data_IF_352904630587
#
_entry.id   IF_352904630587
#
_cell.length_a   1.000
_cell.length_b   1.000
_cell.length_c   1.000
_cell.angle_alpha   90.00
_cell.angle_beta   90.00
_cell.angle_gamma   90.00
#
_symmetry.space_group_name_H-M   'P 1'
#
loop_
_entity.id
_entity.type
_entity.pdbx_description
1 polymer ?
#
# COMPACT_ATOMS: atom_id res chain seq x y z
N UNK A 1 9.64 -21.57 -28.69
CA UNK A 1 10.08 -20.43 -29.13
C UNK A 1 9.77 -20.06 -30.44
N UNK A 2 8.81 -19.68 -30.51
CA UNK A 2 7.98 -19.49 -31.98
C UNK A 2 8.77 -18.64 -32.95
N UNK A 3 9.09 -19.25 -34.38
CA UNK A 3 10.06 -18.98 -34.80
C UNK A 3 9.22 -17.74 -36.13
N UNK A 4 9.45 -16.10 -35.57
CA UNK A 4 8.86 -14.90 -36.60
C UNK A 4 9.17 -14.96 -37.58
N UNK A 5 10.91 -15.45 -37.89
CA UNK A 5 11.12 -15.20 -39.22
C UNK A 5 10.39 -15.94 -40.36
N UNK A 6 9.58 -17.18 -40.37
CA UNK A 6 9.13 -17.61 -41.52
C UNK A 6 7.87 -16.51 -42.05
N UNK A 7 7.50 -15.47 -41.51
CA UNK A 7 5.74 -15.33 -41.25
C UNK A 7 5.76 -13.97 -42.34
N UNK A 8 7.16 -13.21 -42.60
CA UNK A 8 7.10 -12.09 -42.62
C UNK A 8 8.87 -11.81 -43.89
N UNK A 9 8.21 -12.31 -45.03
CA UNK A 9 9.70 -11.98 -45.97
C UNK A 9 9.73 -10.67 -46.08
N UNK A 10 9.15 -9.35 -46.09
CA UNK A 10 9.44 -8.22 -46.36
C UNK A 10 10.43 -7.40 -45.59
N UNK A 11 10.12 -8.24 -44.24
CA UNK A 11 11.33 -7.13 -42.75
C UNK A 11 12.62 -7.66 -42.90
N UNK A 12 13.35 -8.49 -44.14
CA UNK A 12 14.53 -8.54 -44.10
C UNK A 12 15.20 -7.66 -44.47
N UNK A 13 14.83 -7.38 -45.81
CA UNK A 13 15.36 -5.88 -46.25
C UNK A 13 15.37 -4.95 -45.52
N UNK A 14 14.88 -4.29 -43.94
CA UNK A 14 15.08 -3.12 -43.57
C UNK A 14 15.58 -3.66 -41.89
N UNK A 15 16.12 -5.16 -41.94
CA UNK A 15 17.00 -5.51 -41.16
C UNK A 15 18.85 -5.44 -40.91
N UNK A 16 19.29 -5.08 -42.24
CA UNK A 16 20.38 -5.12 -42.87
C UNK A 16 20.62 -3.65 -42.44
N UNK A 17 20.23 -2.35 -41.78
CA UNK A 17 20.30 -1.21 -41.91
C UNK A 17 21.31 -1.47 -40.15
N UNK A 18 20.90 -2.64 -39.08
CA UNK A 18 21.02 -2.29 -38.03
C UNK A 18 22.42 -3.21 -37.57
N UNK A 19 23.38 -1.98 -36.83
CA UNK A 19 24.36 -2.59 -36.68
C UNK A 19 24.88 -3.45 -34.98
N UNK A 20 24.65 -4.56 -35.37
CA UNK A 20 25.15 -5.12 -33.89
C UNK A 20 24.71 -4.40 -32.36
N UNK A 21 24.00 -4.55 -31.90
CA UNK A 21 24.29 -3.41 -30.75
C UNK A 21 24.96 -4.03 -29.59
N UNK A 22 26.15 -3.57 -29.68
CA UNK A 22 27.36 -4.01 -28.11
C UNK A 22 26.22 -4.21 -27.06
N UNK A 23 26.60 -5.24 -26.25
CA UNK A 23 25.90 -5.52 -25.22
C UNK A 23 26.52 -4.45 -23.93
N UNK A 24 25.21 -3.71 -24.07
CA UNK A 24 25.29 -2.37 -23.22
C UNK A 24 24.73 -2.70 -21.49
N UNK A 25 25.56 -2.99 -20.58
CA UNK A 25 25.76 -2.74 -19.28
C UNK A 25 24.65 -1.45 -18.84
N UNK A 26 23.67 -2.42 -17.59
CA UNK A 26 23.52 -1.35 -16.39
C UNK A 26 22.58 -0.34 -16.97
N UNK A 27 21.25 -0.94 -16.86
CA UNK A 27 19.68 0.27 -16.42
C UNK A 27 20.27 1.05 -15.37
N UNK A 28 20.14 2.45 -16.12
CA UNK A 28 20.24 3.22 -14.61
C UNK A 28 18.67 4.24 -15.15
N UNK A 29 17.84 3.51 -14.97
CA UNK A 29 16.80 4.05 -14.29
C UNK A 29 15.96 4.16 -13.51
N UNK A 30 16.25 4.71 -12.30
CA UNK A 30 15.04 4.88 -11.23
C UNK A 30 13.81 5.54 -11.46
N UNK A 31 12.58 4.99 -11.91
CA UNK A 31 11.23 5.35 -12.23
C UNK A 31 11.01 5.52 -10.47
N UNK A 32 11.13 6.52 -10.11
CA UNK A 32 10.46 6.72 -8.44
C UNK A 32 8.98 7.01 -8.94
N UNK A 33 8.23 6.63 -8.36
CA UNK A 33 6.56 6.53 -8.34
C UNK A 33 6.56 7.76 -7.53
N UNK A 34 6.03 8.82 -7.98
CA UNK A 34 5.12 9.96 -7.23
C UNK A 34 4.23 9.89 -5.87
N UNK A 35 4.49 8.15 -5.65
CA UNK A 35 3.43 7.82 -4.65
C UNK A 35 4.39 7.39 -3.54
N UNK A 36 4.59 8.21 -2.79
CA UNK A 36 5.16 8.26 -1.48
C UNK A 36 5.18 6.93 -0.49
N UNK A 37 4.77 5.87 -0.73
CA UNK A 37 5.33 4.64 0.17
C UNK A 37 6.78 4.20 -0.05
N UNK A 38 7.25 3.93 -1.39
CA UNK A 38 8.63 3.76 -1.30
C UNK A 38 9.83 4.10 -0.13
N UNK A 39 10.05 5.55 -0.36
CA UNK A 39 10.53 5.91 0.68
C UNK A 39 10.42 6.13 1.92
N UNK A 40 9.49 5.19 2.80
CA UNK A 40 9.04 4.98 3.79
C UNK A 40 9.93 4.00 4.61
N UNK A 41 9.32 2.55 3.72
CA UNK A 41 9.51 1.36 3.87
C UNK A 41 11.28 0.88 3.36
N UNK A 42 12.07 2.35 2.89
CA UNK A 42 13.36 1.68 2.46
C UNK A 42 13.82 2.27 3.31
N UNK A 43 13.27 3.72 4.63
CA UNK A 43 14.23 4.19 5.74
C UNK A 43 14.14 3.30 7.12
N UNK A 44 13.12 2.49 6.98
CA UNK A 44 12.79 1.60 7.73
C UNK A 44 13.72 0.43 8.14
N UNK A 45 14.10 0.17 6.75
CA UNK A 45 14.51 -1.31 6.56
C UNK A 45 16.09 -0.92 6.65
N UNK A 46 16.38 0.45 6.45
CA UNK A 46 17.68 0.77 6.36
C UNK A 46 18.02 0.93 8.06
N UNK A 47 17.51 1.61 8.58
CA UNK A 47 17.55 1.31 9.78
C UNK A 47 17.46 0.22 10.96
N UNK A 48 16.70 -0.87 10.24
CA UNK A 48 16.71 -1.70 10.69
C UNK A 48 18.19 -2.51 10.55
N UNK A 49 18.53 -2.50 9.39
CA UNK A 49 20.29 -3.04 9.26
C UNK A 49 21.06 -2.19 10.06
N UNK A 50 21.43 -1.22 10.15
CA UNK A 50 22.06 -0.40 10.41
C UNK A 50 21.92 -0.92 12.66
N UNK A 51 20.74 -1.04 13.04
CA UNK A 51 20.34 -1.63 14.49
C UNK A 51 21.24 -2.44 14.25
N UNK A 52 20.62 -3.40 13.42
CA UNK A 52 21.40 -4.93 13.68
C UNK A 52 22.80 -5.10 13.65
N UNK A 53 23.49 -4.40 12.99
CA UNK A 53 24.98 -4.33 12.18
C UNK A 53 25.17 -3.26 13.78
N UNK A 54 24.96 -2.59 14.34
CA UNK A 54 25.27 -1.88 16.11
C UNK A 54 25.52 -2.90 17.01
N UNK A 55 23.62 -3.89 17.00
CA UNK A 55 23.82 -5.49 18.12
C UNK A 55 24.82 -6.12 17.52
N UNK A 56 25.26 -6.41 16.61
CA UNK A 56 26.26 -7.33 16.50
C UNK A 56 27.64 -6.95 16.79
N UNK A 57 27.72 -5.80 16.44
CA UNK A 57 29.24 -5.18 16.75
C UNK A 57 29.38 -4.59 18.47
N UNK A 58 28.17 -4.78 18.63
CA UNK A 58 28.31 -4.52 20.30
C UNK A 58 28.85 -2.85 20.68
N UNK A 59 28.48 -2.04 19.37
CA UNK A 59 28.42 -0.66 19.24
C UNK A 59 27.44 -0.01 20.01
N UNK A 60 27.29 1.35 20.63
CA UNK A 60 26.06 2.29 21.19
C UNK A 60 24.95 2.50 19.78
N UNK A 61 24.31 2.00 19.78
CA UNK A 61 22.57 2.43 18.23
C UNK A 61 22.93 3.45 18.55
N UNK A 62 22.52 4.93 19.31
CA UNK A 62 22.43 6.09 19.55
C UNK A 62 22.76 6.68 18.39
N UNK A 63 24.16 7.02 18.69
CA UNK A 63 24.85 8.10 17.60
C UNK A 63 24.94 7.65 16.26
N UNK A 64 24.44 6.17 16.04
CA UNK A 64 24.49 5.18 14.71
C UNK A 64 23.22 6.31 14.20
N UNK A 65 21.99 6.09 14.90
CA UNK A 65 20.99 6.52 14.37
C UNK A 65 20.91 8.20 13.98
N UNK A 66 21.47 8.55 14.94
CA UNK A 66 21.64 10.15 15.07
C UNK A 66 22.63 10.64 13.35
N UNK A 67 23.46 9.84 13.19
CA UNK A 67 24.25 10.05 12.12
C UNK A 67 23.63 9.85 11.13
N UNK A 68 22.68 8.26 10.66
CA UNK A 68 21.73 8.25 9.88
C UNK A 68 20.27 9.38 9.80
N UNK A 69 20.00 9.63 10.94
CA UNK A 69 18.82 11.10 10.56
C UNK A 69 19.63 12.18 10.03
N UNK A 70 20.81 12.20 10.20
CA UNK A 70 21.20 13.41 9.55
C UNK A 70 21.12 13.35 7.64
N UNK A 71 21.29 12.10 7.27
CA UNK A 71 21.34 11.80 6.10
C UNK A 71 19.73 12.22 5.19
N UNK A 72 18.56 11.95 6.33
CA UNK A 72 17.56 12.08 5.68
C UNK A 72 16.89 13.69 5.87
N UNK A 73 15.85 13.85 5.29
CA UNK A 73 14.99 15.01 5.14
C UNK A 73 13.52 15.14 6.00
N UNK A 74 13.55 16.68 6.31
CA UNK A 74 12.37 16.88 7.51
C UNK A 74 11.48 15.97 8.37
N UNK A 75 10.66 14.93 7.76
CA UNK A 75 9.80 14.42 8.76
C UNK A 75 10.40 12.99 9.87
N UNK A 76 11.31 12.65 8.79
CA UNK A 76 11.86 11.27 8.48
C UNK A 76 12.81 11.67 9.84
N UNK A 77 13.70 12.43 9.51
CA UNK A 77 14.77 13.23 10.77
C UNK A 77 14.41 13.63 11.69
N UNK A 78 13.26 13.99 11.69
CA UNK A 78 12.71 14.44 13.06
C UNK A 78 12.64 12.69 14.33
N UNK A 79 12.11 12.07 13.35
CA UNK A 79 11.83 10.56 13.93
C UNK A 79 12.76 10.04 14.48
N UNK A 80 13.76 10.09 13.45
CA UNK A 80 15.08 9.25 14.02
C UNK A 80 15.85 9.91 15.38
N UNK A 81 15.93 11.45 15.21
CA UNK A 81 16.23 11.88 16.42
C UNK A 81 15.65 11.82 17.78
N UNK A 82 14.34 12.06 17.33
CA UNK A 82 13.36 11.43 18.79
C UNK A 82 14.06 10.17 19.06
N UNK A 83 14.01 8.78 18.29
CA UNK A 83 14.68 7.93 19.10
C UNK A 83 16.12 7.72 18.94
N UNK A 84 16.83 8.60 18.56
CA UNK A 84 18.29 8.47 19.63
C UNK A 84 18.23 9.67 20.91
N UNK A 85 17.37 10.52 21.29
CA UNK A 85 17.41 10.84 21.71
C UNK A 85 16.74 10.08 23.17
N UNK A 86 16.16 9.14 22.97
CA UNK A 86 15.53 8.25 24.08
C UNK A 86 15.95 7.46 24.54
N UNK A 87 16.55 6.17 23.21
CA UNK A 87 18.20 5.48 23.70
C UNK A 87 19.25 6.27 24.58
N UNK A 88 19.24 7.73 24.01
CA UNK A 88 20.55 8.31 25.14
C UNK A 88 19.65 8.62 26.58
N UNK A 89 18.91 8.77 26.62
CA UNK A 89 17.80 9.01 27.73
C UNK A 89 17.52 7.42 28.98
N UNK A 90 18.34 6.47 28.31
CA UNK A 90 18.57 5.18 28.87
C UNK A 90 17.25 4.08 28.65
N UNK A 91 16.41 4.78 27.76
CA UNK A 91 15.50 3.81 27.25
C UNK A 91 15.77 2.49 26.39
N UNK A 92 15.23 1.46 26.76
CA UNK A 92 15.65 0.25 25.90
C UNK A 92 15.37 0.61 24.22
N UNK A 93 16.18 -0.46 23.73
CA UNK A 93 15.81 0.05 22.46
C UNK A 93 14.19 -0.57 22.14
N UNK A 94 13.78 -1.46 22.64
CA UNK A 94 11.97 -2.00 22.25
C UNK A 94 11.28 -0.56 22.69
N UNK A 95 11.51 0.08 24.05
CA UNK A 95 10.99 0.97 24.26
C UNK A 95 11.01 2.15 23.41
N UNK A 96 11.95 2.60 22.72
CA UNK A 96 12.30 3.63 22.26
C UNK A 96 11.64 3.45 20.94
N UNK A 97 11.56 2.49 20.54
CA UNK A 97 11.08 2.49 19.25
C UNK A 97 9.23 2.21 19.66
N UNK A 98 8.73 2.01 20.32
CA UNK A 98 7.41 1.21 20.91
C UNK A 98 6.83 3.38 20.91
N UNK A 99 7.47 3.87 21.79
CA UNK A 99 7.27 5.46 22.12
C UNK A 99 7.46 6.21 20.64
N UNK A 100 7.77 6.10 19.77
CA UNK A 100 8.48 6.25 18.17
C UNK A 100 7.60 5.80 17.28
N UNK A 101 6.31 6.23 17.23
CA UNK A 101 5.87 4.97 15.75
C UNK A 101 6.00 5.69 14.26
N UNK A 102 6.12 4.94 13.60
CA UNK A 102 6.49 4.78 12.12
C UNK A 102 7.99 5.23 12.09
N UNK A 103 8.67 4.89 12.64
CA UNK A 103 10.70 4.67 12.71
C UNK A 103 11.07 3.58 12.08
N UNK A 104 9.99 2.68 12.37
CA UNK A 104 10.30 1.08 11.55
C UNK A 104 8.39 0.50 11.56
N UNK A 105 8.47 -0.29 10.93
CA UNK A 105 6.92 -0.98 10.78
C UNK A 105 6.68 -1.29 12.09
N UNK A 106 5.00 -1.69 12.45
CA UNK A 106 4.58 -2.26 13.64
C UNK A 106 4.90 -3.23 14.04
N UNK A 107 5.32 -4.16 12.62
CA UNK A 107 5.55 -5.65 12.65
C UNK A 107 6.86 -5.84 13.38
N UNK A 108 7.96 -4.74 12.75
CA UNK A 108 9.47 -5.06 12.96
C UNK A 108 9.86 -4.80 14.47
N UNK A 109 8.69 -3.44 15.19
CA UNK A 109 8.77 -3.44 16.58
C UNK A 109 7.85 -4.39 17.48
N UNK A 110 7.03 -4.77 17.24
CA UNK A 110 6.72 -6.12 17.77
C UNK A 110 7.58 -7.46 17.90
N UNK A 111 8.56 -7.95 16.28
CA UNK A 111 9.43 -8.89 16.67
C UNK A 111 10.77 -8.18 17.26
N UNK A 112 11.05 -7.03 17.30
CA UNK A 112 11.95 -6.33 18.01
C UNK A 112 11.45 -6.48 19.91
N UNK A 113 10.63 -6.05 20.39
CA UNK A 113 10.43 -6.01 21.91
C UNK A 113 10.39 -7.70 22.14
N UNK A 114 10.24 -8.57 21.37
CA UNK A 114 9.59 -10.34 21.49
C UNK A 114 11.60 -10.76 21.74
N UNK A 115 12.26 -10.03 20.79
CA UNK A 115 13.73 -10.77 20.82
C UNK A 115 14.24 -10.30 21.93
N UNK A 116 13.80 -9.42 22.33
CA UNK A 116 14.28 -8.36 23.24
C UNK A 116 14.10 -8.81 25.21
N UNK A 117 12.55 -9.42 24.79
CA UNK A 117 12.50 -10.29 26.10
C UNK A 117 12.67 -11.70 26.24
N UNK A 118 12.93 -11.81 24.93
CA UNK A 118 13.09 -14.13 24.44
C UNK A 118 14.88 -13.89 25.07
N UNK A 119 15.35 -12.60 24.67
CA UNK A 119 16.92 -12.84 24.60
C UNK A 119 17.59 -13.47 22.73
N UNK A 120 16.77 -13.22 22.08
CA UNK A 120 16.96 -13.65 20.58
C UNK A 120 17.25 -12.82 19.50
N UNK A 121 17.11 -11.84 20.38
CA UNK A 121 17.31 -10.08 19.18
C UNK A 121 18.34 -10.24 17.96
N UNK A 122 19.03 -10.94 18.45
CA UNK A 122 20.46 -10.66 16.90
C UNK A 122 19.73 -12.05 16.24
N UNK A 123 19.39 -12.97 16.37
CA UNK A 123 18.92 -13.64 15.38
C UNK A 123 17.63 -13.44 14.61
N UNK A 124 17.11 -12.93 15.49
CA UNK A 124 15.45 -12.30 14.84
C UNK A 124 15.90 -10.93 13.86
N UNK A 125 16.41 -10.16 14.51
CA UNK A 125 17.01 -8.89 13.13
C UNK A 125 17.50 -9.75 12.29
N UNK A 126 18.49 -10.87 12.16
CA UNK A 126 18.97 -11.15 11.17
C UNK A 126 17.58 -11.62 10.28
N UNK A 127 17.19 -12.78 10.38
CA UNK A 127 15.57 -13.02 9.76
C UNK A 127 15.17 -11.83 9.01
N UNK A 128 14.80 -11.00 9.71
CA UNK A 128 14.04 -9.89 9.32
C UNK A 128 14.50 -8.98 8.40
N UNK A 129 15.66 -8.92 8.34
CA UNK A 129 16.84 -8.14 7.55
C UNK A 129 16.64 -9.01 6.16
N UNK A 130 16.80 -10.35 6.47
CA UNK A 130 17.01 -11.44 4.83
C UNK A 130 15.61 -11.85 4.52
N UNK A 131 14.40 -11.49 5.09
CA UNK A 131 12.91 -11.79 4.68
C UNK A 131 12.64 -10.93 3.37
N UNK A 132 12.36 -11.78 2.06
CA UNK A 132 12.38 -11.46 0.63
C UNK A 132 11.14 -10.40 0.56
N UNK A 133 11.33 -9.09 -0.41
CA UNK A 133 10.29 -8.05 -0.16
C UNK A 133 9.27 -8.71 -1.33
N UNK A 134 9.26 -9.64 -1.83
CA UNK A 134 8.68 -10.30 -3.14
C UNK A 134 7.04 -10.79 -2.71
N UNK A 135 7.09 -11.70 -1.62
CA UNK A 135 5.69 -11.97 -1.37
C UNK A 135 4.54 -11.91 -0.96
N UNK A 136 5.12 -10.39 -0.65
CA UNK A 136 3.63 -9.57 0.47
C UNK A 136 3.38 -7.81 -0.55
N UNK A 137 4.24 -7.56 -1.77
CA UNK A 137 4.06 -6.68 -2.71
C UNK A 137 3.14 -6.62 -3.35
N UNK A 138 3.31 -8.74 -3.87
CA UNK A 138 2.23 -8.37 -5.00
C UNK A 138 0.74 -8.73 -4.67
N UNK A 139 0.33 -8.63 -3.51
CA UNK A 139 -0.80 -8.85 -3.10
C UNK A 139 -1.15 -7.08 -2.36
N UNK A 140 -0.45 -6.36 -1.88
CA UNK A 140 -0.79 -5.09 -1.68
C UNK A 140 -0.71 -4.30 -2.97
N UNK A 141 -0.04 -4.77 -3.96
CA UNK A 141 -0.10 -3.74 -5.18
C UNK A 141 -1.40 -4.50 -5.65
N UNK A 142 -1.90 -5.20 -5.91
CA UNK A 142 -2.87 -6.69 -7.03
C UNK A 142 -4.49 -5.48 -5.84
N UNK A 143 -4.29 -5.61 -5.08
CA UNK A 143 -5.34 -4.76 -4.27
C UNK A 143 -5.50 -3.30 -4.38
N UNK A 144 -4.70 -2.48 -4.29
CA UNK A 144 -4.07 -0.95 -4.71
C UNK A 144 -4.64 -1.08 -6.17
N UNK A 145 -4.70 -1.45 -7.13
CA UNK A 145 -5.09 -1.64 -8.62
C UNK A 145 -6.48 -1.89 -8.67
N UNK A 146 -7.45 -2.77 -7.92
CA UNK A 146 -8.61 -2.77 -8.28
C UNK A 146 -9.84 -1.72 -7.63
N UNK A 147 -9.11 -0.92 -6.63
CA UNK A 147 -9.54 0.42 -6.35
C UNK A 147 -9.76 1.68 -7.38
N UNK A 148 -8.72 1.82 -7.87
CA UNK A 148 -8.89 2.55 -8.82
C UNK A 148 -9.53 2.34 -10.06
N UNK A 149 -9.53 1.14 -10.28
CA UNK A 149 -10.09 0.43 -11.32
C UNK A 149 -11.53 0.54 -11.11
N UNK A 150 -12.10 0.34 -10.02
CA UNK A 150 -13.24 0.61 -9.90
C UNK A 150 -14.05 2.08 -9.62
N UNK A 151 -13.08 2.94 -9.45
CA UNK A 151 -13.49 4.39 -9.09
C UNK A 151 -13.66 5.07 -10.74
N UNK A 152 -12.81 4.53 -11.23
CA UNK A 152 -12.28 5.19 -12.30
C UNK A 152 -13.49 4.78 -13.52
N UNK A 153 -14.11 3.39 -13.36
CA UNK A 153 -14.95 2.28 -14.85
C UNK A 153 -16.27 3.22 -13.62
N UNK A 154 -16.66 3.26 -12.57
CA UNK A 154 -17.92 3.99 -11.86
C UNK A 154 -18.15 5.54 -12.54
N UNK A 155 -16.47 6.42 -12.23
CA UNK A 155 -17.16 7.86 -12.82
C UNK A 155 -17.42 7.86 -14.34
N UNK A 156 -16.75 7.10 -15.29
CA UNK A 156 -16.94 6.60 -16.86
C UNK A 156 -18.22 6.58 -16.74
N UNK A 157 -19.06 5.14 -16.28
CA UNK A 157 -20.71 4.63 -16.38
C UNK A 157 -21.42 5.96 -15.46
N UNK A 158 -21.07 6.97 -14.53
CA UNK A 158 -22.60 7.94 -14.13
C UNK A 158 -21.80 8.84 -15.18
N UNK A 159 -20.90 9.14 -15.83
CA UNK A 159 -20.90 10.17 -16.78
C UNK A 159 -21.59 10.04 -18.06
N UNK A 160 -21.49 8.50 -18.40
CA UNK A 160 -22.11 8.13 -20.01
C UNK A 160 -23.64 8.30 -19.73
N UNK A 161 -24.05 7.78 -18.67
CA UNK A 161 -25.79 7.60 -17.68
C UNK A 161 -25.89 9.28 -17.74
N UNK A 162 -25.18 10.29 -17.12
CA UNK A 162 -25.52 11.63 -17.32
C UNK A 162 -26.10 11.62 -19.02
N UNK A 163 -25.20 11.63 -20.12
CA UNK A 163 -25.07 11.92 -20.90
C UNK A 163 -26.05 11.46 -21.70
N UNK A 164 -26.33 10.49 -21.30
CA UNK A 164 -27.60 9.88 -22.29
C UNK A 164 -28.74 10.36 -21.77
N UNK A 165 -29.33 10.81 -20.06
CA UNK A 165 -30.12 11.18 -19.76
C UNK A 165 -29.96 12.71 -20.24
N UNK A 166 -29.21 13.75 -20.70
CA UNK A 166 -29.26 15.28 -20.99
C UNK A 166 -29.55 15.53 -22.30
N UNK A 167 -29.02 14.61 -23.09
CA UNK A 167 -28.95 14.48 -24.68
C UNK A 167 -30.05 14.10 -25.40
N UNK A 168 -29.55 12.63 -25.17
CA UNK A 168 -31.09 11.55 -26.07
C UNK A 168 -32.16 11.73 -25.47
N UNK A 169 -32.50 11.91 -24.56
CA UNK A 169 -33.85 11.64 -24.00
C UNK A 169 -34.46 13.21 -24.18
N UNK A 170 -34.13 14.18 -24.75
CA UNK A 170 -34.83 15.69 -25.06
C UNK A 170 -35.10 15.43 -26.80
N UNK A 171 -33.71 14.98 -27.00
CA UNK A 171 -34.24 14.67 -28.62
C UNK A 171 -35.13 13.47 -28.73
N UNK A 172 -35.19 12.31 -28.23
CA UNK A 172 -36.47 11.70 -28.02
C UNK A 172 -37.34 12.37 -27.55
N UNK A 173 -38.08 13.38 -26.78
CA UNK A 173 -39.57 13.53 -27.05
C UNK A 173 -39.68 14.65 -28.03
N UNK A 174 -38.50 15.05 -28.09
CA UNK A 174 -39.13 16.12 -30.08
C UNK A 174 -39.60 15.37 -31.51
N UNK A 175 -38.68 14.44 -31.71
CA UNK A 175 -39.10 13.28 -32.41
C UNK A 175 -40.76 12.51 -32.26
N UNK A 176 -40.92 12.45 -30.49
CA UNK A 176 -42.72 12.03 -30.17
C UNK A 176 -43.54 13.24 -30.53
N UNK A 177 -42.64 14.46 -29.90
CA UNK A 177 -43.98 15.79 -30.61
C UNK A 177 -44.21 15.68 -31.94
N UNK A 178 -43.30 15.58 -32.83
CA UNK A 178 -43.08 15.58 -34.22
C UNK A 178 -44.11 15.02 -34.70
N UNK A 179 -44.23 14.09 -34.13
CA UNK A 179 -45.05 12.53 -35.17
C UNK A 179 -46.30 12.76 -34.01
N UNK A 180 -46.93 13.51 -33.20
CA UNK A 180 -47.94 13.88 -32.58
C UNK A 180 -48.63 12.44 -31.75
N UNK A 181 -47.56 11.58 -31.34
CA UNK A 181 -48.15 10.45 -31.03
C UNK A 181 -48.05 10.41 -28.84
N UNK A 182 -49.50 10.25 -28.79
CA UNK A 182 -49.28 10.41 -27.49
C UNK A 182 -48.44 9.17 -27.09
N UNK A 183 -47.65 9.39 -25.78
CA UNK A 183 -47.39 8.52 -24.94
C UNK A 183 -47.80 7.94 -24.29
N UNK A 184 -47.82 6.71 -24.67
CA UNK A 184 -48.39 5.57 -23.68
C UNK A 184 -47.73 5.56 -22.12
N UNK A 185 -49.16 5.19 -20.99
CA UNK A 185 -49.05 5.43 -19.79
C UNK A 185 -47.47 4.98 -19.18
N UNK A 186 -46.44 4.21 -20.10
CA UNK A 186 -45.56 3.69 -19.59
C UNK A 186 -44.23 4.80 -19.85
N UNK A 187 -44.21 5.03 -21.18
CA UNK A 187 -43.82 6.16 -21.52
C UNK A 187 -43.54 7.63 -20.94
N UNK A 188 -44.80 8.13 -20.52
CA UNK A 188 -45.25 9.23 -19.39
C UNK A 188 -44.19 9.27 -17.86
N UNK A 189 -44.42 8.12 -18.02
CA UNK A 189 -43.42 7.34 -16.35
C UNK A 189 -42.53 7.67 -16.33
N UNK A 190 -41.45 7.20 -17.14
CA UNK A 190 -40.51 6.99 -17.75
C UNK A 190 -39.66 8.43 -17.88
N UNK A 191 -40.63 9.61 -18.81
CA UNK A 191 -40.35 11.21 -18.89
C UNK A 191 -40.25 11.61 -18.07
N UNK A 192 -41.27 11.27 -16.65
CA UNK A 192 -41.48 12.01 -15.30
C UNK A 192 -39.96 11.56 -14.32
N UNK A 193 -39.41 10.38 -14.19
CA UNK A 193 -38.97 9.64 -13.79
C UNK A 193 -37.47 10.37 -14.11
N UNK A 194 -36.98 10.83 -15.47
CA UNK A 194 -36.02 11.10 -15.82
C UNK A 194 -35.62 12.91 -15.78
N UNK A 195 -37.12 13.42 -15.97
CA UNK A 195 -36.91 14.46 -15.34
C UNK A 195 -36.73 15.07 -14.12
N UNK A 196 -36.96 14.10 -13.00
CA UNK A 196 -37.13 14.11 -11.80
C UNK A 196 -35.20 13.78 -11.67
N UNK A 197 -34.44 12.64 -12.09
CA UNK A 197 -33.14 12.41 -12.29
C UNK A 197 -32.40 13.49 -12.67
N UNK A 198 -32.65 14.39 -13.62
CA UNK A 198 -32.32 15.61 -14.66
C UNK A 198 -32.24 16.66 -14.07
N UNK A 199 -33.15 17.16 -12.91
CA UNK A 199 -33.41 18.55 -12.00
C UNK A 199 -32.48 17.88 -11.18
N UNK A 200 -31.93 16.90 -10.84
CA UNK A 200 -31.71 16.21 -9.56
C UNK A 200 -30.27 16.00 -10.05
N UNK A 201 -29.43 16.78 -10.73
CA UNK A 201 -28.21 16.55 -11.48
C UNK A 201 -26.78 17.04 -11.15
N UNK A 202 -27.51 17.97 -9.91
CA UNK A 202 -26.23 17.72 -8.63
C UNK A 202 -26.09 16.62 -8.21
N UNK A 203 -26.66 15.82 -8.11
CA UNK A 203 -26.30 14.56 -7.83
C UNK A 203 -24.94 13.92 -8.55
N UNK A 204 -24.99 14.24 -10.18
CA UNK A 204 -23.63 13.89 -10.96
C UNK A 204 -22.77 14.82 -10.72
N UNK A 205 -22.98 16.38 -9.95
CA UNK A 205 -21.78 17.25 -9.69
C UNK A 205 -21.48 16.51 -7.90
N UNK A 206 -22.38 16.44 -6.97
CA UNK A 206 -21.87 15.50 -5.77
C UNK A 206 -21.43 14.03 -6.24
N UNK A 207 -21.38 13.11 -7.01
CA UNK A 207 -21.02 12.10 -7.11
C UNK A 207 -19.21 12.17 -7.82
N UNK A 208 -19.33 13.15 -8.34
CA UNK A 208 -18.06 13.82 -8.85
C UNK A 208 -16.98 14.20 -8.03
N UNK A 209 -17.93 15.42 -7.06
CA UNK A 209 -17.21 15.79 -5.91
C UNK A 209 -17.12 14.72 -5.04
N UNK A 210 -17.55 13.76 -4.59
CA UNK A 210 -17.52 12.84 -3.91
C UNK A 210 -16.53 11.70 -4.10
N UNK A 211 -16.69 11.20 -5.39
CA UNK A 211 -15.51 10.35 -5.88
C UNK A 211 -14.36 11.29 -6.07
N UNK A 212 -13.96 12.56 -5.83
CA UNK A 212 -13.12 13.45 -5.92
C UNK A 212 -12.15 13.62 -5.02
N UNK A 213 -13.46 13.67 -3.62
CA UNK A 213 -12.96 13.63 -2.15
C UNK A 213 -12.50 12.12 -1.62
N UNK A 214 -13.46 11.22 -1.99
CA UNK A 214 -13.11 10.22 -2.08
C UNK A 214 -11.92 9.57 -2.37
N UNK A 215 -11.57 10.31 -3.43
CA UNK A 215 -9.55 9.50 -4.69
C UNK A 215 -8.84 10.81 -3.50
N UNK A 216 -8.96 11.92 -3.36
CA UNK A 216 -8.25 12.74 -2.04
C UNK A 216 -8.38 12.51 -0.90
N UNK A 217 -9.44 11.81 -0.40
CA UNK A 217 -8.95 11.39 0.84
C UNK A 217 -8.77 10.29 0.79
N UNK A 218 -8.63 9.20 0.10
CA UNK A 218 -8.00 7.88 -0.03
C UNK A 218 -6.46 8.03 -0.16
N UNK A 219 -5.58 9.15 -0.48
CA UNK A 219 -4.67 9.73 -0.67
C UNK A 219 -4.20 10.19 1.28
N UNK A 220 -5.19 10.62 2.19
CA UNK A 220 -5.04 10.90 3.44
C UNK A 220 -5.53 9.90 4.17
N UNK A 221 -6.13 8.63 3.67
CA UNK A 221 -7.02 7.69 3.82
C UNK A 221 -5.93 6.66 4.68
N UNK A 222 -4.54 6.50 4.27
CA UNK A 222 -3.77 5.32 4.75
C UNK A 222 -3.86 5.36 6.17
N UNK A 223 -4.43 6.42 6.88
CA UNK A 223 -4.97 6.10 8.58
C UNK A 223 -6.26 5.26 8.96
N UNK A 224 -7.44 6.03 7.87
CA UNK A 224 -8.58 5.73 8.68
C UNK A 224 -9.12 4.75 7.84
N UNK A 225 -8.96 4.31 6.52
CA UNK A 225 -9.06 3.01 5.79
C UNK A 225 -8.14 1.83 6.56
N UNK A 226 -7.74 1.37 7.73
CA UNK A 226 -7.30 0.60 7.80
C UNK A 226 -8.14 -0.05 9.08
N UNK A 227 -9.22 0.86 9.68
CA UNK A 227 -10.11 0.36 10.35
C UNK A 227 -11.30 0.16 9.68
N UNK A 228 -12.05 0.85 8.94
CA UNK A 228 -13.40 0.53 8.13
C UNK A 228 -13.47 -0.25 7.17
N UNK A 229 -12.06 -0.32 6.26
CA UNK A 229 -11.92 -1.96 5.51
C UNK A 229 -11.16 -2.93 5.73
N UNK A 230 -11.08 -2.95 7.23
CA UNK A 230 -10.86 -4.33 7.90
C UNK A 230 -11.82 -5.15 8.39
N UNK A 231 -12.76 -4.89 8.91
CA UNK A 231 -14.16 -5.49 9.05
C UNK A 231 -14.90 -6.01 7.57
N UNK A 232 -14.28 -5.84 6.49
CA UNK A 232 -15.15 -5.62 5.18
C UNK A 232 -14.13 -6.95 4.23
N UNK A 233 -12.85 -6.81 4.82
CA UNK A 233 -11.96 -7.75 3.52
C UNK A 233 -11.36 -8.68 4.49
N UNK A 234 -11.87 -10.30 4.55
CA UNK A 234 -11.45 -10.71 5.76
C UNK A 234 -9.77 -11.75 5.50
N UNK A 235 -8.86 -11.04 4.42
CA UNK A 235 -7.96 -12.39 4.21
C UNK A 235 -6.81 -11.20 4.91
N UNK A 236 -7.34 -9.84 5.40
CA UNK A 236 -5.88 -9.19 6.53
C UNK A 236 -5.43 -10.31 7.81
N UNK A 237 -6.61 -10.85 7.97
CA UNK A 237 -6.40 -11.83 9.36
C UNK A 237 -5.31 -12.94 9.18
N UNK A 238 -4.98 -13.70 7.87
CA UNK A 238 -4.04 -14.60 7.79
C UNK A 238 -2.23 -14.17 7.26
N UNK A 239 -2.04 -12.78 7.31
CA UNK A 239 -0.86 -12.13 7.48
C UNK A 239 -0.09 -12.10 8.83
N UNK A 240 -1.00 -12.03 9.77
CA UNK A 240 -0.51 -11.52 11.55
C UNK A 240 0.21 -12.95 12.01
N UNK A 241 -0.71 -14.34 11.66
CA UNK A 241 -0.47 -15.54 11.98
C UNK A 241 1.09 -16.29 11.40
N UNK A 242 1.42 -15.84 10.47
CA UNK A 242 1.99 -16.06 9.90
C UNK A 242 3.54 -15.35 10.32
N UNK A 243 3.30 -13.94 10.68
CA UNK A 243 4.46 -13.26 11.63
C UNK A 243 4.29 -13.63 12.88
N UNK A 244 3.93 -14.50 13.66
CA UNK A 244 4.35 -14.84 14.90
C UNK A 244 4.41 -16.31 14.96
N UNK A 245 3.87 -16.91 13.85
CA UNK A 245 4.96 -18.44 14.04
C UNK A 245 6.39 -18.28 13.26
N UNK A 246 6.83 -17.39 12.63
CA UNK A 246 8.17 -16.75 12.38
C UNK A 246 8.77 -16.19 13.43
N UNK A 247 7.99 -15.72 14.61
CA UNK A 247 8.97 -15.43 15.51
C UNK A 247 8.73 -16.58 16.69
N UNK A 248 8.10 -17.43 16.68
CA UNK A 248 8.67 -18.62 17.49
C UNK A 248 9.29 -19.55 16.90
N UNK A 249 8.91 -20.03 15.61
CA UNK A 249 10.41 -20.70 14.56
C UNK A 249 11.71 -20.16 15.14
N UNK A 250 11.73 -18.59 15.46
CA UNK A 250 13.24 -18.21 15.35
C UNK A 250 13.84 -18.50 16.98
N UNK A 251 12.39 -18.47 18.43
CA UNK A 251 12.68 -18.83 19.35
C UNK A 251 13.19 -19.87 19.47
N UNK A 252 12.68 -20.74 19.14
CA UNK A 252 12.63 -22.76 18.85
C UNK A 252 14.26 -22.76 18.48
N UNK A 253 14.73 -22.50 17.02
CA UNK A 253 15.87 -22.68 16.40
C UNK A 253 17.34 -21.59 17.56
N UNK A 254 16.37 -20.68 18.28
CA UNK A 254 17.60 -19.90 19.36
C UNK A 254 17.61 -21.10 20.43
N UNK A 255 16.85 -22.14 20.35
CA UNK A 255 16.72 -23.05 21.39
C UNK A 255 15.91 -22.38 23.15
N UNK A 256 15.39 -21.49 22.81
CA UNK A 256 14.13 -21.61 23.67
C UNK A 256 12.79 -21.61 24.10
N UNK A 257 12.37 -21.76 25.46
CA UNK A 257 11.07 -23.04 25.14
C UNK A 257 10.25 -21.92 24.74
N UNK A 258 9.09 -22.64 24.40
CA UNK A 258 8.20 -22.35 23.42
C UNK A 258 6.93 -21.71 24.74
N UNK A 259 6.74 -21.87 26.14
CA UNK A 259 5.62 -21.53 27.18
C UNK A 259 6.47 -19.90 27.03
N UNK A 260 7.71 -20.06 27.22
CA UNK A 260 8.14 -18.33 27.48
C UNK A 260 7.66 -17.15 26.39
N UNK A 261 7.78 -17.80 25.05
CA UNK A 261 7.87 -17.22 24.02
C UNK A 261 6.16 -16.39 23.73
N UNK A 262 5.50 -17.35 24.12
CA UNK A 262 4.05 -17.70 24.17
C UNK A 262 3.84 -16.40 24.99
N UNK A 263 4.14 -16.45 25.88
CA UNK A 263 3.62 -15.71 27.06
C UNK A 263 4.28 -14.10 27.32
N UNK A 264 5.42 -14.10 26.06
CA UNK A 264 6.11 -12.70 25.95
C UNK A 264 4.72 -12.23 25.14
N UNK A 265 4.66 -13.28 24.09
CA UNK A 265 3.56 -12.39 22.69
C UNK A 265 2.26 -11.96 23.38
N UNK A 266 2.07 -12.81 24.18
CA UNK A 266 0.63 -12.55 24.86
C UNK A 266 0.15 -11.17 25.32
N UNK A 267 1.60 -10.91 25.75
CA UNK A 267 1.58 -9.31 26.93
C UNK A 267 1.78 -8.60 26.44
N UNK A 268 2.65 -8.62 24.85
CA UNK A 268 2.98 -7.40 23.68
C UNK A 268 2.22 -7.05 23.02
N UNK A 269 1.29 -8.55 22.43
CA UNK A 269 0.71 -8.35 21.01
C UNK A 269 -0.09 -7.00 21.28
N UNK A 270 0.01 -6.12 19.92
CA UNK A 270 -0.95 -4.78 19.76
C UNK A 270 -1.98 -4.60 19.51
N UNK A 271 -2.95 -5.77 19.55
CA UNK A 271 -4.54 -6.17 18.87
C UNK A 271 -5.30 -6.14 19.95
N UNK A 272 -6.04 -4.74 19.91
CA UNK A 272 -7.04 -4.72 21.29
C UNK A 272 -8.25 -5.75 20.97
N UNK A 273 -8.47 -6.47 19.96
CA UNK A 273 -9.08 -7.33 19.19
C UNK A 273 -8.92 -8.51 20.61
N UNK A 274 -7.64 -8.51 21.46
CA UNK A 274 -7.42 -10.45 21.72
C UNK A 274 -7.48 -9.79 23.49
N UNK A 275 -8.43 -8.41 23.95
CA UNK A 275 -7.97 -8.13 24.71
C UNK A 275 -9.24 -8.69 25.95
#
# INVERSE_FOLDING_TARGET
>A
MIDWRRHFPTFHRLAGWLPEAPARRAHRWHTSPWWCSERREAIQRSLLHLVRGSVQQRVAPAPLIEAFACEHVNWSRRRLLRLAKRMRGGATLADALEQTPGAVSERDALAVRFGVQSGVLPAMLAQRCEEPRHVRRSLEQRLSHIKIYAIVTGLIFAFITAFICMKIFPSMREIYDDFELTYPASGRAYLTAVDWIAQMGWFLVIALLTAAAMARWSRVGRRLNRSLWASLLPPLRQLHVADILDMFAVSTEAGRPLPGAVSTLARYHFDPALR
#
